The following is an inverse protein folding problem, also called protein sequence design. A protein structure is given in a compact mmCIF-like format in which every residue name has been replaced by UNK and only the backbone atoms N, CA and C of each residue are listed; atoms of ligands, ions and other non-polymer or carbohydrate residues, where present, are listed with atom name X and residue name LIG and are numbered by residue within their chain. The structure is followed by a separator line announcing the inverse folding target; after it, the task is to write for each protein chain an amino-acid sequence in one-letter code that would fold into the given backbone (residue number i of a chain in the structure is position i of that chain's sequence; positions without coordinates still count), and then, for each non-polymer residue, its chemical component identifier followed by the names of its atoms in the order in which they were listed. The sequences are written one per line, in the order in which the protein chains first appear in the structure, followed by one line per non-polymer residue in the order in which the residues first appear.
data_IF_814598461978
#
_entry.id   IF_814598461978
#
_cell.length_a   1.000
_cell.length_b   1.000
_cell.length_c   1.000
_cell.angle_alpha   90.00
_cell.angle_beta   90.00
_cell.angle_gamma   90.00
#
_symmetry.space_group_name_H-M   'P 1'
#
loop_
_entity.id
_entity.type
_entity.pdbx_description
1 polymer ?
#
# COMPACT_ATOMS: atom_id res chain seq x y z
N UNK A 1 1.37 24.65 21.82
CA UNK A 1 0.97 23.02 21.93
C UNK A 1 2.22 22.11 21.65
N UNK A 2 2.03 21.02 22.79
CA UNK A 2 3.78 20.50 23.24
C UNK A 2 3.10 19.33 22.57
N UNK A 3 4.20 18.41 21.71
CA UNK A 3 3.86 17.37 21.22
C UNK A 3 3.26 16.39 22.42
N UNK A 4 2.24 16.21 22.74
CA UNK A 4 1.53 15.07 23.66
C UNK A 4 2.01 13.92 22.88
N UNK A 5 3.21 13.10 23.57
CA UNK A 5 4.04 12.26 23.05
C UNK A 5 2.73 11.40 22.31
N UNK A 6 2.99 11.27 20.85
CA UNK A 6 2.43 10.15 20.15
C UNK A 6 3.43 9.02 20.57
N UNK A 7 2.99 7.76 21.42
CA UNK A 7 2.87 6.85 22.15
C UNK A 7 3.34 5.52 21.12
N UNK A 8 4.38 4.99 21.57
CA UNK A 8 4.67 3.27 20.43
C UNK A 8 3.50 2.91 20.70
N UNK A 9 2.52 3.21 21.60
CA UNK A 9 1.19 2.46 20.96
C UNK A 9 0.40 3.06 20.30
N UNK A 10 0.44 4.19 19.23
CA UNK A 10 0.09 4.80 18.43
C UNK A 10 -0.96 3.40 17.56
N UNK A 11 -2.03 3.45 17.58
CA UNK A 11 -2.74 2.14 17.00
C UNK A 11 -2.95 2.86 15.47
N UNK A 12 -2.98 3.60 15.08
CA UNK A 12 -3.25 4.21 13.83
C UNK A 12 -1.39 3.76 13.02
N UNK A 13 -0.36 4.16 13.29
CA UNK A 13 1.01 4.13 12.53
C UNK A 13 1.26 2.57 12.89
N UNK A 14 0.46 1.67 13.77
CA UNK A 14 0.57 -0.13 13.34
C UNK A 14 -0.37 -0.18 12.58
N UNK A 15 -1.36 0.28 11.80
CA UNK A 15 -2.22 0.21 10.83
C UNK A 15 -1.00 0.28 9.43
N UNK A 16 -0.09 0.70 9.32
CA UNK A 16 0.73 0.17 8.04
C UNK A 16 1.19 -1.06 8.12
N UNK A 17 1.02 -2.32 9.46
CA UNK A 17 1.41 -3.23 9.60
C UNK A 17 0.08 -4.43 8.86
N UNK A 18 -1.16 -3.59 9.33
CA UNK A 18 -2.55 -4.38 8.86
C UNK A 18 -2.29 -4.35 7.67
N UNK A 19 -1.85 -3.14 7.04
CA UNK A 19 -2.07 -2.70 5.30
C UNK A 19 -1.13 -4.22 4.61
N UNK A 20 0.16 -4.21 5.24
CA UNK A 20 0.86 -5.73 4.32
C UNK A 20 0.48 -6.86 4.84
N UNK A 21 -0.14 -7.10 5.98
CA UNK A 21 -1.01 -8.50 6.45
C UNK A 21 -1.92 -9.03 5.68
N UNK A 22 -3.04 -8.05 5.14
CA UNK A 22 -4.04 -8.43 4.46
C UNK A 22 -3.84 -8.47 2.80
N UNK A 23 -2.56 -7.52 2.43
CA UNK A 23 -1.93 -7.38 0.93
C UNK A 23 -0.98 -9.10 1.07
N UNK A 24 -0.54 -9.64 1.62
CA UNK A 24 -0.40 -11.01 1.65
C UNK A 24 -1.14 -12.37 1.49
N UNK A 25 -2.47 -12.02 2.29
CA UNK A 25 -3.85 -12.77 2.05
C UNK A 25 -3.93 -12.47 0.63
N UNK A 26 -4.46 -11.36 -0.09
CA UNK A 26 -4.75 -10.66 -1.39
C UNK A 26 -3.59 -11.39 -2.37
N UNK A 27 -2.89 -11.50 -2.49
CA UNK A 27 -1.48 -11.38 -2.83
C UNK A 27 -1.69 -13.24 -3.56
N UNK A 28 -1.70 -13.59 -2.42
CA UNK A 28 -1.86 -15.88 -2.50
C UNK A 28 -2.90 -16.15 -2.61
N UNK A 29 -4.11 -15.63 -2.51
CA UNK A 29 -5.41 -16.15 -2.42
C UNK A 29 -5.49 -17.31 -3.71
N UNK A 30 -5.22 -16.17 -4.81
CA UNK A 30 -5.36 -17.22 -6.22
C UNK A 30 -4.83 -18.39 -6.28
N UNK A 31 -3.49 -18.50 -5.84
CA UNK A 31 -3.17 -19.92 -5.80
C UNK A 31 -3.86 -20.91 -5.18
N UNK A 32 -4.83 -20.67 -4.63
CA UNK A 32 -5.24 -22.20 -3.78
C UNK A 32 -6.76 -21.96 -4.29
N UNK A 33 -7.10 -21.46 -5.60
CA UNK A 33 -8.51 -21.11 -6.53
C UNK A 33 -8.24 -22.31 -7.83
N UNK A 34 -9.00 -23.44 -7.65
CA UNK A 34 -9.12 -24.68 -8.71
C UNK A 34 -9.34 -24.02 -10.25
N UNK A 35 -8.46 -24.15 -11.00
CA UNK A 35 -8.73 -23.79 -12.58
C UNK A 35 -8.31 -22.00 -12.38
N UNK A 36 -7.93 -21.72 -11.35
CA UNK A 36 -7.09 -19.68 -11.57
C UNK A 36 -5.69 -19.78 -11.79
N UNK A 37 -5.46 -19.68 -12.77
CA UNK A 37 -3.65 -19.25 -12.81
C UNK A 37 -3.68 -17.61 -12.70
N UNK A 38 -2.63 -18.05 -11.48
CA UNK A 38 -1.94 -16.97 -10.48
C UNK A 38 -0.94 -16.25 -11.60
N UNK A 39 -0.43 -17.09 -12.49
CA UNK A 39 0.36 -16.63 -13.32
C UNK A 39 0.48 -15.22 -14.45
N UNK A 40 -0.42 -15.73 -15.21
CA UNK A 40 -1.20 -15.22 -16.16
C UNK A 40 -2.21 -13.90 -15.46
N UNK A 41 -3.59 -14.68 -14.63
CA UNK A 41 -4.38 -13.78 -14.20
C UNK A 41 -3.94 -12.75 -12.94
N UNK A 42 -4.26 -11.59 -13.11
CA UNK A 42 -4.54 -10.39 -12.17
C UNK A 42 -5.01 -11.15 -11.14
N UNK A 43 -4.36 -10.32 -9.43
CA UNK A 43 -4.63 -10.44 -8.73
C UNK A 43 -6.34 -9.68 -8.52
N UNK A 44 -6.99 -8.60 -9.10
CA UNK A 44 -8.51 -8.65 -9.14
C UNK A 44 -9.15 -9.45 -9.92
N UNK A 45 -8.89 -10.30 -10.69
CA UNK A 45 -9.93 -11.53 -11.57
C UNK A 45 -10.18 -12.46 -10.18
N UNK A 46 -9.55 -12.14 -9.18
CA UNK A 46 -9.81 -13.05 -8.33
C UNK A 46 -11.09 -12.61 -7.37
N UNK A 47 -11.65 -11.20 -7.40
CA UNK A 47 -13.00 -10.58 -7.60
C UNK A 47 -14.24 -11.31 -8.63
N UNK A 48 -14.10 -11.93 -9.28
CA UNK A 48 -15.06 -12.34 -10.17
C UNK A 48 -14.78 -14.10 -9.94
N UNK A 49 -14.28 -15.03 -8.88
CA UNK A 49 -14.11 -16.08 -8.64
C UNK A 49 -15.13 -17.01 -8.10
N UNK A 50 -15.11 -17.58 -7.65
CA UNK A 50 -16.54 -18.64 -6.76
C UNK A 50 -16.40 -18.22 -5.60
N UNK A 51 -17.67 -17.47 -4.93
CA UNK A 51 -18.27 -16.26 -3.67
C UNK A 51 -17.47 -16.66 -2.86
N UNK A 52 -16.82 -17.62 -2.46
CA UNK A 52 -16.07 -17.61 -1.24
C UNK A 52 -14.57 -16.23 -1.21
N UNK A 53 -13.87 -16.87 -2.10
CA UNK A 53 -13.15 -16.43 -2.57
C UNK A 53 -13.04 -14.79 -3.17
N UNK A 54 -14.40 -14.78 -3.78
CA UNK A 54 -14.44 -12.97 -4.13
C UNK A 54 -14.62 -12.33 -3.30
N UNK A 55 -15.26 -12.66 -2.21
CA UNK A 55 -16.04 -12.16 -0.79
C UNK A 55 -14.33 -12.16 -0.06
N UNK A 56 -13.82 -13.00 0.36
CA UNK A 56 -12.97 -12.33 0.98
C UNK A 56 -11.67 -12.06 0.28
N UNK A 57 -11.14 -11.97 -1.11
CA UNK A 57 -10.42 -10.68 -1.60
C UNK A 57 -11.28 -9.59 -1.56
N UNK A 58 -12.58 -9.09 -2.11
CA UNK A 58 -12.93 -7.95 -1.64
C UNK A 58 -12.68 -7.68 -0.10
N UNK A 59 -13.19 -8.27 0.38
CA UNK A 59 -13.00 -7.51 2.02
C UNK A 59 -11.75 -7.74 2.14
N UNK A 60 -10.86 -8.23 1.99
CA UNK A 60 -9.61 -7.88 2.19
C UNK A 60 -9.02 -6.69 1.81
N UNK A 61 -9.60 -6.52 0.76
CA UNK A 61 -9.53 -4.48 -0.27
C UNK A 61 -9.35 -3.59 0.65
N UNK A 62 -10.67 -3.74 0.92
CA UNK A 62 -11.61 -3.10 2.00
C UNK A 62 -10.62 -2.34 3.39
N UNK A 63 -10.29 -3.58 3.87
CA UNK A 63 -9.38 -3.74 4.97
C UNK A 63 -7.90 -3.21 4.81
N UNK A 64 -7.25 -3.56 3.38
CA UNK A 64 -6.08 -2.31 2.94
C UNK A 64 -6.16 -1.63 3.07
N UNK A 65 -7.33 -1.21 2.34
CA UNK A 65 -7.56 0.67 2.21
C UNK A 65 -8.15 1.31 3.75
N UNK A 66 -8.53 0.70 4.44
CA UNK A 66 -9.32 1.37 5.38
C UNK A 66 -7.73 1.25 6.62
N UNK A 67 -6.64 0.30 6.81
CA UNK A 67 -5.79 0.82 7.46
C UNK A 67 -4.55 1.55 6.40
N UNK A 68 -4.77 1.66 5.20
CA UNK A 68 -4.10 2.86 4.80
C UNK A 68 -4.59 4.27 5.44
N UNK A 69 -6.09 4.07 5.05
CA UNK A 69 -6.29 5.66 5.95
C UNK A 69 -5.77 5.91 6.99
N UNK A 70 -6.13 4.90 8.04
CA UNK A 70 -5.57 4.90 9.29
C UNK A 70 -4.44 5.50 9.80
N UNK A 71 -3.44 4.78 8.93
CA UNK A 71 -2.14 4.69 8.31
C UNK A 71 -1.60 6.59 8.09
N UNK A 72 -2.36 7.03 7.50
CA UNK A 72 -2.19 8.27 6.52
C UNK A 72 -2.70 9.58 7.75
N UNK A 73 -3.67 9.27 8.55
CA UNK A 73 -4.29 9.74 9.29
C UNK A 73 -3.52 10.07 10.69
N UNK A 74 -2.30 9.14 11.02
CA UNK A 74 -1.73 8.78 12.11
C UNK A 74 -0.12 9.77 11.99
N UNK A 75 0.44 10.15 10.32
CA UNK A 75 1.48 10.84 9.66
C UNK A 75 1.12 12.38 10.21
N UNK A 76 -0.23 12.61 10.03
CA UNK A 76 -0.86 13.93 10.23
C UNK A 76 -0.58 14.88 11.29
N UNK A 77 -0.32 13.85 12.61
CA UNK A 77 -0.02 13.62 13.92
C UNK A 77 1.57 13.97 14.06
N UNK A 78 2.50 13.29 13.25
CA UNK A 78 3.78 13.48 13.38
C UNK A 78 4.32 14.84 12.38
N UNK A 79 3.95 15.27 11.61
CA UNK A 79 4.04 16.77 10.84
C UNK A 79 3.99 17.72 11.72
N UNK A 80 4.81 18.84 11.73
CA UNK A 80 4.58 19.90 12.56
C UNK A 80 4.04 21.04 11.42
N UNK A 81 2.68 21.43 11.03
CA UNK A 81 2.39 22.38 10.05
C UNK A 81 1.49 21.94 9.01
N UNK A 82 1.67 22.33 7.81
CA UNK A 82 0.42 21.82 6.43
C UNK A 82 0.89 20.33 6.19
N UNK A 83 -0.96 19.89 5.78
CA UNK A 83 -0.98 18.85 5.53
C UNK A 83 0.23 18.20 4.88
N UNK A 84 0.40 16.91 5.15
CA UNK A 84 1.94 16.16 4.57
C UNK A 84 1.07 15.44 3.38
N UNK A 85 2.28 15.70 2.08
CA UNK A 85 1.62 15.25 0.75
C UNK A 85 1.63 13.77 0.65
N UNK A 86 2.48 13.02 1.54
CA UNK A 86 2.25 11.52 1.97
C UNK A 86 1.01 11.26 2.34
N UNK A 87 0.67 12.17 3.44
CA UNK A 87 -0.57 11.62 3.97
C UNK A 87 -2.19 11.62 2.58
N UNK A 88 -1.87 12.67 1.92
CA UNK A 88 -2.80 12.71 1.04
C UNK A 88 -2.99 11.92 -0.11
N UNK A 89 -1.57 11.41 -0.32
CA UNK A 89 -1.43 10.54 -1.44
C UNK A 89 -1.80 8.64 -0.63
N UNK A 90 -1.48 8.25 0.47
CA UNK A 90 -1.46 7.17 0.95
C UNK A 90 -3.16 7.50 0.94
N UNK A 91 -3.89 8.30 1.44
CA UNK A 91 -5.48 8.40 1.76
C UNK A 91 -5.99 7.98 0.19
N UNK A 92 -5.54 8.77 -0.65
CA UNK A 92 -6.16 8.37 -2.10
C UNK A 92 -5.65 7.12 -2.74
N UNK A 93 -4.68 6.26 -2.34
CA UNK A 93 -4.25 4.75 -2.80
C UNK A 93 -5.66 3.63 -1.72
N UNK A 94 -5.61 4.66 -0.53
CA UNK A 94 -6.52 3.57 0.35
C UNK A 94 -8.00 3.63 -0.08
N UNK A 95 -8.15 4.71 -0.30
CA UNK A 95 -10.02 5.08 -1.05
C UNK A 95 -9.69 4.30 -2.61
N UNK A 96 -8.96 4.20 -2.98
CA UNK A 96 -8.62 3.22 -4.51
C UNK A 96 -8.97 1.90 -4.38
N UNK A 97 -8.14 1.33 -3.03
CA UNK A 97 -8.28 0.16 -2.38
C UNK A 97 -9.68 -0.25 -1.61
N UNK A 98 -10.22 0.66 -0.97
CA UNK A 98 -11.67 0.53 -0.42
C UNK A 98 -12.89 0.37 -1.69
N UNK A 99 -12.29 1.09 -2.81
CA UNK A 99 -13.08 1.17 -3.68
C UNK A 99 -13.29 0.03 -4.81
N UNK A 100 -11.98 -0.85 -4.91
CA UNK A 100 -11.74 -2.38 -5.54
C UNK A 100 -12.33 -3.16 -4.64
N UNK A 101 -12.51 -3.30 -3.27
CA UNK A 101 -13.44 -3.79 -2.50
C UNK A 101 -14.65 -3.68 -2.10
N UNK A 102 -15.56 -2.81 -2.97
CA UNK A 102 -17.05 -2.38 -2.92
C UNK A 102 -17.68 -2.65 -4.14
N UNK A 103 -17.11 -1.93 -5.37
CA UNK A 103 -16.94 -2.31 -6.62
C UNK A 103 -16.27 -3.01 -7.30
N UNK A 104 -17.14 -4.34 -8.19
CA UNK A 104 -16.38 -5.12 -8.95
C UNK A 104 -15.88 -4.69 -10.78
N UNK A 105 -15.17 -4.97 -11.40
CA UNK A 105 -14.63 -4.61 -12.73
C UNK A 105 -15.55 -4.66 -13.57
N UNK A 106 -17.27 -4.82 -13.30
CA UNK A 106 -17.93 -4.67 -13.90
C UNK A 106 -18.52 -3.29 -13.62
N UNK A 107 -18.40 -3.09 -12.82
CA UNK A 107 -18.73 -1.08 -12.63
C UNK A 107 -18.03 -0.10 -12.97
N UNK A 108 -18.42 1.14 -13.50
CA UNK A 108 -17.42 2.25 -13.94
C UNK A 108 -16.79 2.57 -12.34
N UNK A 109 -17.13 2.73 -10.96
CA UNK A 109 -16.59 3.03 -9.94
C UNK A 109 -15.22 1.98 -9.87
N UNK A 110 -15.51 0.71 -10.21
CA UNK A 110 -13.71 0.31 -9.55
C UNK A 110 -12.90 1.34 -11.01
N UNK A 111 -12.89 2.12 -11.78
CA UNK A 111 -12.24 2.71 -12.40
C UNK A 111 -11.44 3.75 -11.08
N UNK A 112 -12.04 4.03 -10.21
CA UNK A 112 -11.38 4.98 -9.06
C UNK A 112 -9.87 4.36 -8.66
N UNK A 113 -9.73 2.78 -9.11
CA UNK A 113 -8.69 2.01 -8.32
C UNK A 113 -7.58 2.28 -9.23
N UNK A 114 -7.65 3.44 -10.23
CA UNK A 114 -6.33 3.80 -11.13
C UNK A 114 -5.88 4.77 -10.50
N UNK A 115 -6.84 5.10 -9.10
CA UNK A 115 -6.22 6.42 -8.13
C UNK A 115 -4.60 5.75 -7.62
N UNK A 116 -4.43 4.34 -7.61
CA UNK A 116 -3.51 3.64 -6.68
C UNK A 116 -2.10 4.14 -7.95
N UNK A 117 -2.75 5.04 -9.08
CA UNK A 117 -0.63 5.63 -9.46
C UNK A 117 -0.03 6.14 -8.41
N UNK A 118 -0.98 7.16 -7.84
CA UNK A 118 -0.06 7.99 -6.84
C UNK A 118 0.46 6.93 -5.99
N UNK A 119 0.72 6.07 -5.75
CA UNK A 119 1.71 4.86 -5.29
C UNK A 119 3.22 5.28 -5.47
N UNK A 120 3.07 5.34 -6.35
CA UNK A 120 4.82 5.77 -7.10
C UNK A 120 5.23 7.17 -6.44
N UNK A 121 4.00 8.30 -5.17
CA UNK A 121 4.86 9.26 -4.82
C UNK A 121 4.88 8.78 -3.54
N UNK A 122 4.63 8.12 -2.76
CA UNK A 122 3.88 7.47 -1.76
C UNK A 122 5.69 7.28 -0.86
N UNK A 123 6.33 6.48 -1.35
CA UNK A 123 7.93 6.46 -0.68
C UNK A 123 8.59 7.70 -0.89
N UNK A 124 8.63 8.69 -1.98
CA UNK A 124 9.38 9.57 -2.13
C UNK A 124 8.49 10.56 -1.26
N UNK A 125 7.37 11.05 -0.73
CA UNK A 125 6.83 12.29 0.10
C UNK A 125 7.18 11.72 1.10
N UNK A 126 7.11 10.61 1.69
CA UNK A 126 7.22 10.00 3.03
C UNK A 126 8.90 10.55 3.73
N UNK A 127 9.64 9.92 2.39
CA UNK A 127 11.20 9.98 2.86
C UNK A 127 11.59 11.56 3.42
N UNK A 128 10.81 12.48 2.36
CA UNK A 128 11.46 14.60 2.85
C UNK A 128 10.88 14.54 3.43
N UNK A 129 9.42 14.15 3.48
CA UNK A 129 8.31 14.54 4.88
C UNK A 129 8.71 13.78 6.27
N UNK A 130 9.13 13.04 6.15
CA UNK A 130 9.36 12.76 7.56
C UNK A 130 10.73 12.27 7.93
N UNK A 131 11.34 12.57 7.39
CA UNK A 131 13.18 12.44 7.59
C UNK A 131 13.77 12.29 8.62
N UNK A 132 13.25 13.60 9.29
CA UNK A 132 13.73 14.20 10.42
C UNK A 132 12.84 12.97 12.02
N UNK A 133 11.91 12.24 12.01
CA UNK A 133 11.31 11.63 12.55
C UNK A 133 12.35 10.03 12.17
N UNK A 134 12.55 9.70 11.25
CA UNK A 134 12.99 8.48 11.36
C UNK A 134 14.55 8.37 11.06
N UNK A 135 15.03 9.35 10.88
CA UNK A 135 16.64 9.45 11.06
C UNK A 135 17.83 8.14 9.82
N UNK A 136 17.01 7.55 9.59
CA UNK A 136 17.97 6.74 8.67
C UNK A 136 18.47 6.96 7.17
N UNK A 137 19.44 7.42 7.03
CA UNK A 137 19.61 6.92 5.21
C UNK A 137 19.55 5.80 4.51
N UNK A 138 19.84 5.06 5.17
CA UNK A 138 19.49 3.71 4.17
C UNK A 138 17.85 3.51 4.16
N UNK A 139 16.90 3.76 4.77
CA UNK A 139 15.32 3.68 4.91
C UNK A 139 14.95 4.97 3.57
N UNK A 140 15.72 6.12 3.65
CA UNK A 140 15.21 7.02 2.79
C UNK A 140 16.21 6.36 1.54
N UNK A 141 17.14 5.99 1.38
CA UNK A 141 17.16 5.01 0.26
C UNK A 141 16.36 4.43 -0.57
N UNK A 142 16.05 3.38 0.47
CA UNK A 142 14.87 2.22 -0.04
C UNK A 142 13.70 3.31 -0.32
N UNK A 143 13.28 4.03 -0.64
CA UNK A 143 11.93 5.33 -0.51
C UNK A 143 12.34 5.71 -1.75
N UNK A 144 13.40 6.14 -2.26
CA UNK A 144 14.11 6.25 -3.51
C UNK A 144 13.62 5.28 -4.63
N UNK A 145 14.32 3.82 -4.19
CA UNK A 145 14.39 2.87 -4.89
C UNK A 145 12.94 2.27 -5.33
N UNK A 146 12.38 2.43 -3.84
CA UNK A 146 10.49 2.30 -4.13
C UNK A 146 9.92 2.69 -5.16
N UNK A 147 10.03 4.34 -5.09
CA UNK A 147 9.58 4.90 -6.14
C UNK A 147 10.27 4.91 -7.12
N UNK A 148 11.30 4.62 -8.22
CA UNK A 148 12.23 4.29 -8.85
C UNK A 148 11.75 3.01 -9.35
N UNK A 149 10.90 1.96 -9.28
CA UNK A 149 10.98 0.51 -9.45
C UNK A 149 9.70 1.07 -9.60
N UNK A 150 8.66 1.68 -8.69
CA UNK A 150 6.83 2.03 -9.34
C UNK A 150 7.33 2.44 -10.65
N UNK A 151 8.01 3.64 -11.25
CA UNK A 151 8.09 4.42 -12.21
C UNK A 151 8.57 3.11 -13.73
N UNK A 152 9.32 2.42 -13.19
CA UNK A 152 10.29 1.59 -14.20
C UNK A 152 8.87 0.61 -14.79
N UNK A 153 8.10 -0.18 -13.17
CA UNK A 153 6.64 -0.94 -13.59
C UNK A 153 5.84 -0.31 -14.70
N UNK A 154 5.43 0.64 -14.32
CA UNK A 154 4.46 1.74 -14.66
C UNK A 154 4.80 1.81 -16.24
N UNK A 155 6.48 2.49 -16.46
CA UNK A 155 6.80 2.20 -17.91
C UNK A 155 6.86 1.02 -18.63
N UNK A 156 7.29 -0.03 -17.73
CA UNK A 156 7.05 -1.42 -18.59
C UNK A 156 5.86 -1.58 -18.97
N UNK A 157 4.76 -1.51 -18.02
CA UNK A 157 3.50 -1.97 -18.26
C UNK A 157 3.19 -1.22 -20.00
N UNK A 158 3.00 0.06 -19.49
CA UNK A 158 2.39 0.95 -20.76
C UNK A 158 3.58 0.49 -21.92
N UNK A 159 4.82 0.30 -21.72
CA UNK A 159 5.62 -0.11 -23.26
C UNK A 159 5.28 -1.47 -23.61
N UNK A 160 4.52 -2.52 -23.00
CA UNK A 160 3.96 -3.92 -23.64
C UNK A 160 5.34 -4.14 -23.46
N UNK A 161 6.46 -4.13 -22.24
CA UNK A 161 7.42 -5.10 -22.34
C UNK A 161 7.20 -6.68 -21.32
N UNK A 162 5.83 -6.25 -20.61
CA UNK A 162 5.57 -7.27 -20.08
C UNK A 162 4.80 -8.41 -20.40
N UNK A 163 5.17 -9.44 -21.30
CA UNK A 163 4.03 -10.49 -21.13
C UNK A 163 2.48 -11.23 -20.63
N UNK A 164 1.46 -10.98 -21.35
CA UNK A 164 0.31 -11.48 -20.78
C UNK A 164 0.07 -12.36 -20.03
N UNK A 165 1.06 -13.48 -20.58
CA UNK A 165 1.07 -14.92 -19.72
C UNK A 165 2.04 -14.64 -18.33
N UNK A 166 2.70 -13.19 -18.03
CA UNK A 166 3.42 -13.52 -16.82
C UNK A 166 2.84 -12.04 -16.14
N UNK A 167 1.65 -11.55 -16.43
CA UNK A 167 1.06 -10.40 -16.30
C UNK A 167 0.40 -10.85 -14.68
N UNK A 168 -0.27 -11.60 -13.90
CA UNK A 168 -0.72 -12.14 -12.98
C UNK A 168 0.89 -12.20 -11.87
N UNK A 169 1.63 -12.90 -12.34
CA UNK A 169 3.32 -12.65 -11.87
C UNK A 169 3.63 -11.71 -11.08
N UNK A 170 4.07 -10.48 -12.27
CA UNK A 170 4.61 -9.58 -12.44
C UNK A 170 3.95 -8.55 -11.46
N UNK A 171 2.34 -8.71 -11.28
CA UNK A 171 1.51 -7.92 -10.58
C UNK A 171 1.60 -8.18 -8.94
N UNK A 172 1.90 -8.99 -9.04
CA UNK A 172 1.57 -10.21 -7.49
C UNK A 172 3.34 -9.67 -6.54
N UNK A 173 4.31 -9.71 -7.56
CA UNK A 173 5.50 -9.37 -6.92
C UNK A 173 5.94 -8.10 -6.85
N UNK A 174 5.04 -6.98 -7.22
CA UNK A 174 5.10 -5.90 -7.35
C UNK A 174 4.04 -5.09 -6.13
N UNK A 175 3.27 -5.95 -6.11
CA UNK A 175 2.21 -5.59 -4.90
C UNK A 175 2.46 -5.80 -3.66
N UNK A 176 3.71 -7.09 -3.37
CA UNK A 176 4.72 -7.31 -2.50
C UNK A 176 5.46 -6.77 -1.86
N UNK A 177 5.58 -5.91 -3.17
CA UNK A 177 7.41 -4.50 -2.84
C UNK A 177 6.15 -3.50 -2.10
N UNK A 178 5.31 -2.85 -2.90
CA UNK A 178 4.39 -1.38 -2.77
C UNK A 178 3.47 -1.87 -1.37
N UNK A 179 3.07 -3.09 -0.91
CA UNK A 179 2.18 -3.15 0.30
C UNK A 179 3.17 -3.09 1.90
N UNK A 180 4.62 -4.13 0.95
CA UNK A 180 5.21 -4.41 2.42
C UNK A 180 6.13 -3.17 2.77
N UNK A 181 6.17 -2.09 2.25
CA UNK A 181 6.83 -0.49 2.17
C UNK A 181 5.98 -0.34 3.50
N UNK A 182 4.55 -0.58 3.45
CA UNK A 182 4.05 -0.01 4.43
C UNK A 182 4.23 -0.07 6.03
N UNK A 183 4.32 -1.62 6.14
CA UNK A 183 5.11 -2.26 6.78
C UNK A 183 6.04 -2.31 7.11
N UNK A 184 7.29 -1.96 6.63
CA UNK A 184 8.56 -0.93 6.99
C UNK A 184 8.40 0.26 7.11
N UNK A 185 7.80 0.84 6.85
CA UNK A 185 6.94 2.48 7.39
C UNK A 185 6.82 2.73 8.75
N UNK A 186 5.78 1.98 8.53
CA UNK A 186 5.31 1.45 10.55
C UNK A 186 6.59 0.88 11.52
N UNK A 187 7.26 0.36 11.22
CA UNK A 187 8.31 -0.22 11.63
C UNK A 187 9.46 0.75 11.87
N UNK A 188 9.98 1.52 10.81
CA UNK A 188 10.77 2.19 11.30
C UNK A 188 10.58 3.96 12.04
N UNK A 189 9.31 4.32 11.73
CA UNK A 189 8.50 5.19 12.15
C UNK A 189 8.71 4.91 13.98
N UNK A 190 8.20 3.38 13.84
CA UNK A 190 7.96 3.56 15.40
C UNK A 190 9.08 2.68 16.26
N UNK A 191 10.02 2.12 15.37
CA UNK A 191 11.26 2.30 15.92
C UNK A 191 11.72 3.30 16.78
N UNK A 192 12.00 4.36 15.63
CA UNK A 192 12.72 5.76 16.00
C UNK A 192 12.20 6.52 17.29
N UNK A 193 10.65 6.71 17.05
CA UNK A 193 9.82 7.28 17.80
C UNK A 193 10.02 6.37 19.61
N UNK A 194 10.35 5.09 19.18
CA UNK A 194 10.95 4.64 20.54
C UNK A 194 12.32 4.83 21.46
N UNK A 195 13.32 5.56 20.68
CA UNK A 195 14.47 5.62 21.24
C UNK A 195 14.60 7.18 21.81
N UNK A 196 13.62 8.05 20.80
CA UNK A 196 13.64 9.27 21.31
C UNK A 196 12.90 9.57 23.08
N UNK A 197 12.59 8.83 23.45
CA UNK A 197 11.89 8.49 24.62
C UNK A 197 12.67 8.34 25.93
N UNK A 198 13.92 7.84 25.82
CA UNK A 198 15.19 7.23 26.75
C UNK A 198 16.10 8.33 26.25
#
# INVERSE_FOLDING_TARGET
MTVERLSVNNLGLKAGHLVWIFSIYNIGIGFFIEGFDAISQSISEVALEAPFFAWSHRTANVLIGLSMCFFSFSLIRLHKGWLPFSTVVISLLGLSMISAGIWTLETPLHLLYNLSIFMILVPVFFAVEFKSQFQSETFEKVCLLFSFIHVLVFWSIYANFIPYEYNGLIQRLWAVLTMGWFGLAAKTLTSSLAIEKH
#
